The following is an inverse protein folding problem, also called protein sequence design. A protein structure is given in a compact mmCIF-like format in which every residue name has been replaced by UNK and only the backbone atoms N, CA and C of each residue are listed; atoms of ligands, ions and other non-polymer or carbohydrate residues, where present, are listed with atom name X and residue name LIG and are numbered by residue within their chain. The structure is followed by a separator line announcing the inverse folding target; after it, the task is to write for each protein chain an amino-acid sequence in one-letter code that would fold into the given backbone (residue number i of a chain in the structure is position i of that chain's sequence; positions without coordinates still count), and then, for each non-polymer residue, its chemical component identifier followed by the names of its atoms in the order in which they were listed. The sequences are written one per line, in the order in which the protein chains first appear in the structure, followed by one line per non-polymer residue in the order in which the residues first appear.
data_IF_846293105500
#
_entry.id   IF_846293105500
#
_cell.length_a   1.000
_cell.length_b   1.000
_cell.length_c   1.000
_cell.angle_alpha   90.00
_cell.angle_beta   90.00
_cell.angle_gamma   90.00
#
_symmetry.space_group_name_H-M   'P 1'
#
loop_
_entity.id
_entity.type
_entity.pdbx_description
1 polymer ?
#
# COMPACT_ATOMS: atom_id res chain seq x y z
N UNK A 1 -8.96 -9.21 17.71
CA UNK A 1 -7.76 -8.64 18.65
C UNK A 1 -7.25 -7.47 19.17
N UNK A 2 -6.45 -7.26 20.43
CA UNK A 2 -6.17 -6.11 21.24
C UNK A 2 -5.12 -5.39 20.06
N UNK A 3 -5.07 -4.19 19.35
CA UNK A 3 -3.84 -3.81 18.81
C UNK A 3 -2.53 -3.60 19.52
N UNK A 4 -1.62 -4.12 19.19
CA UNK A 4 -0.66 -3.88 20.15
C UNK A 4 -0.34 -2.65 20.46
N UNK A 5 -0.38 -2.21 21.59
CA UNK A 5 0.24 -1.02 22.25
C UNK A 5 1.63 -0.71 21.71
N UNK A 6 1.48 0.16 20.11
CA UNK A 6 3.15 0.60 19.96
C UNK A 6 3.63 1.37 21.30
N UNK A 7 4.86 1.45 21.11
CA UNK A 7 5.75 2.24 21.96
C UNK A 7 5.36 3.16 22.36
N UNK A 8 5.27 3.19 23.52
CA UNK A 8 4.53 4.61 24.36
C UNK A 8 5.20 5.85 24.35
N UNK A 9 6.06 5.89 23.65
CA UNK A 9 7.07 7.18 23.72
C UNK A 9 6.92 7.44 22.43
N UNK A 10 6.66 6.87 21.48
CA UNK A 10 6.64 7.00 19.99
C UNK A 10 5.83 7.94 19.70
N UNK A 11 6.12 9.39 19.11
CA UNK A 11 5.49 10.47 18.94
C UNK A 11 4.46 10.26 17.56
N UNK A 12 3.36 10.84 17.78
CA UNK A 12 1.81 10.33 17.09
C UNK A 12 2.04 10.80 16.00
N UNK A 13 1.50 10.17 14.75
CA UNK A 13 1.78 10.24 13.44
C UNK A 13 1.02 11.55 13.11
N UNK A 14 1.84 12.29 12.07
CA UNK A 14 1.04 13.46 11.72
C UNK A 14 -0.51 13.27 11.49
N UNK A 15 -1.00 14.08 11.47
CA UNK A 15 -2.80 14.54 10.80
C UNK A 15 -2.83 15.51 9.94
N UNK A 16 -3.37 15.12 9.15
CA UNK A 16 -4.06 15.94 7.49
C UNK A 16 -4.81 16.76 8.03
N UNK A 17 -4.99 18.19 7.03
CA UNK A 17 -6.27 18.31 6.96
C UNK A 17 -7.66 18.38 7.41
N UNK A 18 -7.81 17.04 6.49
CA UNK A 18 -9.52 15.95 6.64
C UNK A 18 -8.94 15.20 8.11
N UNK A 19 -7.91 14.93 8.43
CA UNK A 19 -8.22 14.21 9.93
C UNK A 19 -8.33 15.40 11.11
N UNK A 20 -7.65 16.54 10.71
CA UNK A 20 -8.76 17.55 11.81
C UNK A 20 -10.06 17.61 11.26
N UNK A 21 -10.30 17.86 10.17
CA UNK A 21 -12.19 17.89 9.91
C UNK A 21 -13.00 16.90 10.64
N UNK A 22 -12.25 15.99 10.43
CA UNK A 22 -13.14 14.73 11.29
C UNK A 22 -13.12 14.91 12.18
N UNK A 23 -11.85 15.07 12.90
CA UNK A 23 -12.07 15.27 14.22
C UNK A 23 -13.29 15.95 15.06
N UNK A 24 -12.64 17.33 14.29
CA UNK A 24 -14.16 18.51 14.84
C UNK A 24 -15.52 18.15 13.84
N UNK A 25 -16.24 17.14 12.95
CA UNK A 25 -16.97 16.95 12.87
C UNK A 25 -17.57 15.43 14.33
N UNK A 26 -16.48 15.05 14.70
CA UNK A 26 -17.21 14.15 15.42
C UNK A 26 -16.81 14.54 16.80
N UNK A 27 -16.73 15.58 17.03
CA UNK A 27 -16.73 16.08 18.70
C UNK A 27 -17.44 16.86 18.17
N UNK A 28 -18.05 18.05 17.57
CA UNK A 28 -19.58 18.42 17.39
C UNK A 28 -20.77 17.21 17.41
N UNK A 29 -20.66 16.24 16.54
CA UNK A 29 -21.45 15.07 16.89
C UNK A 29 -21.77 14.63 18.24
N UNK A 30 -20.72 14.66 18.58
CA UNK A 30 -20.85 14.22 20.40
C UNK A 30 -21.37 15.14 21.38
N UNK A 31 -20.76 16.50 20.98
CA UNK A 31 -21.59 17.64 21.81
C UNK A 31 -22.90 17.39 21.44
N UNK A 32 -23.33 17.66 20.32
CA UNK A 32 -25.09 17.96 19.61
C UNK A 32 -25.73 16.45 19.89
N UNK A 33 -25.08 15.73 20.09
CA UNK A 33 -25.94 14.04 20.35
C UNK A 33 -24.85 13.23 21.20
N UNK A 34 -25.09 13.28 22.62
CA UNK A 34 -23.99 12.73 23.51
C UNK A 34 -24.51 11.64 23.66
N UNK A 35 -25.53 11.28 23.31
CA UNK A 35 -26.59 9.82 23.55
C UNK A 35 -26.76 9.51 22.98
N UNK A 36 -26.34 9.48 21.35
CA UNK A 36 -26.64 9.08 19.78
C UNK A 36 -25.00 7.89 19.64
N UNK A 37 -25.82 6.99 19.56
CA UNK A 37 -24.55 5.50 18.98
C UNK A 37 -24.08 6.18 17.64
N UNK A 38 -23.14 6.61 16.98
CA UNK A 38 -22.66 7.01 15.86
C UNK A 38 -22.01 5.83 14.58
N UNK A 39 -22.88 5.14 13.70
CA UNK A 39 -22.46 4.41 12.89
C UNK A 39 -21.37 5.19 12.42
N UNK A 40 -20.34 4.72 13.11
CA UNK A 40 -19.02 4.87 12.47
C UNK A 40 -18.42 4.82 10.62
N UNK A 41 -18.99 3.95 10.11
CA UNK A 41 -19.16 3.71 8.19
C UNK A 41 -20.01 4.90 7.50
N UNK A 42 -21.53 5.22 8.24
CA UNK A 42 -22.11 6.53 7.63
C UNK A 42 -21.85 7.49 8.07
N UNK A 43 -21.09 7.70 9.41
CA UNK A 43 -20.56 9.06 9.98
C UNK A 43 -19.37 9.35 8.62
N UNK A 44 -18.40 8.32 8.72
CA UNK A 44 -17.02 8.41 7.67
C UNK A 44 -17.64 8.93 6.28
N UNK A 45 -18.46 8.41 5.78
CA UNK A 45 -19.37 8.75 4.16
C UNK A 45 -19.37 10.05 4.36
N UNK A 46 -20.61 10.79 5.33
CA UNK A 46 -21.31 12.04 5.71
C UNK A 46 -19.99 13.11 5.82
N UNK A 47 -19.06 12.39 6.46
CA UNK A 47 -17.81 13.15 6.58
C UNK A 47 -17.41 13.92 5.34
N UNK A 48 -17.09 12.46 4.57
CA UNK A 48 -16.79 12.83 3.52
C UNK A 48 -17.19 13.48 2.27
N UNK A 49 -18.28 13.44 2.08
CA UNK A 49 -19.03 14.37 1.58
C UNK A 49 -19.07 15.81 1.47
N UNK A 50 -19.17 16.15 2.90
CA UNK A 50 -19.01 17.34 3.27
C UNK A 50 -17.85 18.37 3.39
N UNK A 51 -16.47 17.18 3.53
CA UNK A 51 -15.44 17.95 2.41
C UNK A 51 -14.89 17.91 1.70
N UNK A 52 -15.70 17.15 0.62
CA UNK A 52 -15.63 17.57 -0.70
C UNK A 52 -16.49 19.07 -1.22
N UNK A 53 -17.38 19.29 -0.70
CA UNK A 53 -18.00 20.10 -0.50
C UNK A 53 -17.66 21.41 0.37
N UNK A 54 -16.88 21.48 0.99
CA UNK A 54 -16.27 22.60 1.79
C UNK A 54 -15.49 23.65 0.88
N UNK A 55 -15.07 25.04 1.02
CA UNK A 55 -14.69 26.18 0.47
C UNK A 55 -13.71 26.06 0.51
N UNK A 56 -12.50 26.60 -0.22
CA UNK A 56 -11.27 26.22 0.16
C UNK A 56 -10.77 27.61 1.22
N UNK A 57 -11.30 28.38 1.46
CA UNK A 57 -11.47 29.37 2.67
C UNK A 57 -11.62 28.12 4.10
N UNK A 58 -12.47 27.15 4.16
CA UNK A 58 -12.66 26.51 5.42
C UNK A 58 -11.93 25.62 5.31
N UNK A 59 -11.26 24.95 4.48
CA UNK A 59 -10.09 23.86 4.19
C UNK A 59 -8.91 24.86 4.41
N UNK A 60 -8.91 25.89 4.12
CA UNK A 60 -7.48 26.78 4.90
C UNK A 60 -7.23 26.49 6.45
N UNK A 61 -8.15 26.68 6.86
CA UNK A 61 -8.21 26.65 8.44
C UNK A 61 -7.55 25.02 8.96
N UNK A 62 -8.20 24.25 8.27
CA UNK A 62 -7.46 22.86 8.78
C UNK A 62 -6.21 22.02 7.94
N UNK A 63 -6.00 23.11 6.69
CA UNK A 63 -4.44 23.02 6.22
C UNK A 63 -3.47 23.55 7.25
N UNK A 64 -3.68 25.04 7.83
CA UNK A 64 -2.99 25.53 8.76
C UNK A 64 -2.77 24.43 10.19
N UNK A 65 -3.47 23.86 10.55
CA UNK A 65 -3.73 22.96 11.36
C UNK A 65 -3.04 21.40 11.48
N UNK A 66 -2.51 21.30 10.31
CA UNK A 66 -1.86 20.03 9.64
C UNK A 66 -0.85 20.49 9.84
N UNK A 67 -0.37 21.65 9.22
CA UNK A 67 0.93 22.33 8.82
C UNK A 67 1.54 22.19 10.26
N UNK A 68 1.02 22.50 11.28
CA UNK A 68 1.64 22.75 12.59
C UNK A 68 1.42 21.68 12.86
N UNK A 69 0.90 20.82 12.78
CA UNK A 69 0.70 19.60 13.18
C UNK A 69 1.89 18.69 12.79
N UNK A 70 2.50 18.77 11.54
CA UNK A 70 3.63 18.36 11.06
C UNK A 70 4.94 19.08 11.57
N UNK A 71 5.08 19.91 11.78
CA UNK A 71 5.85 20.52 12.64
C UNK A 71 6.12 20.28 13.97
N UNK A 72 4.56 20.16 14.85
CA UNK A 72 4.92 18.86 16.31
C UNK A 72 5.72 17.94 15.87
N UNK A 73 4.96 16.72 14.93
CA UNK A 73 5.57 15.50 14.57
C UNK A 73 7.11 15.53 14.40
N UNK A 74 7.35 16.78 13.49
CA UNK A 74 8.52 16.52 12.72
C UNK A 74 9.62 17.23 13.88
N UNK A 75 9.35 17.92 14.91
CA UNK A 75 10.56 18.47 16.23
C UNK A 75 10.13 16.48 17.11
N UNK A 76 9.27 16.46 17.13
CA UNK A 76 9.25 15.29 18.21
C UNK A 76 9.99 13.83 17.50
N UNK A 77 9.87 13.67 16.61
CA UNK A 77 10.31 12.50 15.69
C UNK A 77 12.16 13.03 16.08
N UNK A 78 12.66 13.93 15.75
CA UNK A 78 14.02 14.22 15.72
C UNK A 78 14.68 13.77 16.74
N UNK A 79 13.66 13.97 18.11
CA UNK A 79 14.14 13.69 19.37
C UNK A 79 13.63 12.15 20.12
N UNK A 80 13.00 11.52 19.08
CA UNK A 80 12.73 10.24 19.24
C UNK A 80 13.85 9.23 19.15
N UNK A 81 13.98 8.56 19.90
CA UNK A 81 15.32 7.48 19.87
C UNK A 81 14.29 5.98 19.66
N UNK A 82 13.87 5.72 18.52
CA UNK A 82 13.90 4.38 18.52
C UNK A 82 14.37 3.20 19.53
N UNK A 83 14.07 2.41 20.49
CA UNK A 83 13.99 0.84 21.20
C UNK A 83 14.88 0.17 20.50
N UNK A 84 15.96 -0.58 20.61
CA UNK A 84 17.32 -1.07 19.67
C UNK A 84 16.44 -2.54 19.48
N UNK A 85 16.22 -2.85 18.22
CA UNK A 85 15.81 -3.92 17.60
C UNK A 85 14.45 -3.28 16.77
N UNK A 86 14.04 -2.07 17.01
CA UNK A 86 12.42 -1.27 16.30
C UNK A 86 12.70 -0.92 14.79
N UNK A 87 13.11 -2.00 13.70
CA UNK A 87 13.30 -1.49 12.33
C UNK A 87 11.74 -0.48 12.13
N UNK A 88 12.39 0.15 11.47
CA UNK A 88 11.07 1.34 11.28
C UNK A 88 10.05 0.78 10.30
N UNK A 89 8.92 1.42 10.09
CA UNK A 89 7.40 1.06 9.99
C UNK A 89 7.17 -0.46 10.52
N UNK A 90 6.65 -0.04 11.62
CA UNK A 90 6.00 -1.63 12.35
C UNK A 90 5.38 -2.34 10.97
N UNK A 91 5.65 -3.23 10.34
CA UNK A 91 5.40 -4.02 9.40
C UNK A 91 4.03 -4.32 9.52
N UNK A 92 2.79 -3.45 8.90
CA UNK A 92 1.45 -3.95 8.49
C UNK A 92 2.17 -5.26 8.20
N UNK A 93 1.17 -6.23 9.29
CA UNK A 93 1.37 -7.72 9.28
C UNK A 93 0.93 -8.12 7.30
N UNK A 94 2.02 -8.52 6.84
CA UNK A 94 1.28 -9.30 4.93
C UNK A 94 0.57 -9.61 5.76
N UNK A 95 -1.18 -9.28 5.05
CA UNK A 95 -2.33 -10.10 4.90
C UNK A 95 -1.99 -11.55 4.68
N UNK A 96 -2.17 -12.63 5.27
CA UNK A 96 -1.62 -14.11 4.85
C UNK A 96 -2.30 -13.61 3.57
N UNK A 97 -2.31 -13.83 2.79
CA UNK A 97 -2.59 -14.00 1.04
C UNK A 97 -3.25 -15.27 0.97
N UNK A 98 -4.52 -15.04 0.46
CA UNK A 98 -5.46 -16.42 0.43
C UNK A 98 -4.47 -17.17 -0.47
N UNK A 99 -5.11 -18.31 -0.08
CA UNK A 99 -3.90 -19.40 -0.85
C UNK A 99 -4.56 -20.17 -2.10
N UNK A 100 -5.82 -19.89 -2.44
CA UNK A 100 -6.72 -19.82 -3.43
C UNK A 100 -5.97 -18.16 -4.57
N UNK A 101 -6.25 -17.29 -4.00
CA UNK A 101 -5.44 -16.35 -5.04
C UNK A 101 -4.55 -16.32 -6.28
N UNK A 102 -5.18 -15.89 -7.30
CA UNK A 102 -4.19 -16.67 -8.28
C UNK A 102 -2.72 -15.65 -7.75
N UNK A 103 -1.70 -16.08 -8.59
CA UNK A 103 -0.45 -15.96 -8.45
C UNK A 103 -0.18 -14.55 -9.29
N UNK A 104 0.30 -13.53 -8.45
CA UNK A 104 0.68 -12.06 -9.60
C UNK A 104 1.74 -12.79 -10.84
N UNK A 105 1.16 -11.86 -11.96
CA UNK A 105 2.07 -12.27 -13.58
C UNK A 105 3.20 -11.63 -13.29
N UNK A 106 3.76 -12.23 -14.03
CA UNK A 106 5.24 -11.91 -13.55
C UNK A 106 5.92 -10.56 -14.68
N UNK A 107 6.14 -9.37 -14.40
CA UNK A 107 6.95 -8.65 -15.67
C UNK A 107 7.92 -9.49 -16.66
N UNK A 108 8.48 -8.66 -17.68
CA UNK A 108 9.24 -8.81 -18.70
C UNK A 108 10.52 -9.60 -18.42
N UNK A 109 10.98 -8.36 -17.34
CA UNK A 109 12.46 -8.55 -16.67
C UNK A 109 12.38 -10.23 -15.67
N UNK A 110 11.17 -10.36 -14.96
CA UNK A 110 11.33 -12.00 -13.99
C UNK A 110 11.13 -12.86 -15.28
N UNK A 111 10.53 -13.00 -16.10
CA UNK A 111 10.21 -13.50 -17.51
C UNK A 111 12.07 -13.80 -18.14
N UNK A 112 12.41 -12.97 -18.03
CA UNK A 112 14.30 -13.04 -18.47
C UNK A 112 14.84 -13.77 -16.99
N UNK A 113 14.86 -12.99 -16.33
CA UNK A 113 15.59 -13.88 -14.93
C UNK A 113 15.17 -15.39 -15.03
N UNK A 114 13.87 -15.72 -15.04
CA UNK A 114 13.14 -17.23 -15.07
C UNK A 114 14.11 -18.17 -15.82
N UNK A 115 14.37 -17.56 -17.24
CA UNK A 115 15.09 -18.39 -17.93
C UNK A 115 16.38 -18.48 -18.22
N UNK A 116 17.22 -17.37 -17.53
CA UNK A 116 18.72 -17.15 -17.65
C UNK A 116 18.92 -17.86 -16.32
N UNK A 117 18.47 -17.68 -15.49
CA UNK A 117 18.76 -17.59 -13.86
C UNK A 117 20.24 -19.24 -13.80
N UNK A 118 19.31 -19.91 -14.58
CA UNK A 118 19.83 -21.54 -14.62
C UNK A 118 21.37 -21.90 -15.44
N UNK A 119 20.93 -20.82 -16.73
CA UNK A 119 22.03 -20.60 -17.08
C UNK A 119 23.02 -19.74 -16.42
N UNK A 120 23.03 -18.54 -15.99
CA UNK A 120 24.37 -18.25 -15.16
C UNK A 120 24.51 -19.00 -13.78
N UNK A 121 23.72 -19.57 -13.27
CA UNK A 121 24.24 -20.89 -12.24
C UNK A 121 24.96 -21.33 -12.62
N UNK A 122 24.95 -22.12 -14.12
CA UNK A 122 25.39 -23.08 -14.58
C UNK A 122 27.19 -22.33 -14.79
N UNK A 123 26.85 -21.59 -15.10
CA UNK A 123 28.47 -20.60 -16.01
C UNK A 123 29.02 -20.30 -14.63
N UNK A 124 28.55 -19.97 -13.32
CA UNK A 124 29.06 -19.40 -11.89
C UNK A 124 28.48 -20.35 -11.28
N UNK A 125 28.73 -21.17 -10.65
CA UNK A 125 28.49 -22.02 -9.50
C UNK A 125 28.80 -21.57 -8.56
N UNK A 126 29.56 -21.21 -8.32
CA UNK A 126 29.93 -19.56 -7.61
C UNK A 126 29.37 -19.00 -6.87
N UNK A 127 28.42 -18.30 -7.85
CA UNK A 127 28.05 -17.53 -7.82
C UNK A 127 26.78 -17.34 -5.93
N UNK A 128 26.54 -16.60 -5.63
CA UNK A 128 24.95 -16.31 -4.59
C UNK A 128 23.99 -16.21 -5.52
N UNK A 129 23.03 -16.25 -5.18
CA UNK A 129 21.70 -15.64 -5.81
C UNK A 129 21.36 -14.30 -5.92
N UNK A 130 22.22 -13.59 -5.01
CA UNK A 130 22.40 -12.12 -5.18
C UNK A 130 23.04 -11.44 -6.38
N UNK A 131 24.43 -12.38 -6.49
CA UNK A 131 25.41 -12.27 -7.64
C UNK A 131 24.70 -12.45 -9.03
N UNK A 132 23.81 -13.71 -8.76
CA UNK A 132 23.46 -13.97 -10.17
C UNK A 132 22.34 -13.16 -10.26
N UNK A 133 21.64 -12.32 -9.45
CA UNK A 133 20.42 -11.36 -9.59
C UNK A 133 20.91 -10.10 -10.36
N UNK A 134 22.17 -9.81 -9.82
CA UNK A 134 22.70 -8.83 -10.13
C UNK A 134 23.28 -8.74 -11.17
N UNK A 135 23.79 -9.73 -12.16
CA UNK A 135 24.26 -10.15 -13.03
C UNK A 135 23.18 -10.63 -14.36
N UNK A 136 22.02 -10.85 -13.82
CA UNK A 136 20.52 -11.09 -14.76
C UNK A 136 20.34 -9.09 -15.06
N UNK A 137 20.72 -8.69 -14.04
CA UNK A 137 20.20 -7.27 -14.15
C UNK A 137 20.91 -6.35 -14.97
N UNK A 138 22.08 -6.91 -15.01
CA UNK A 138 23.44 -6.06 -16.01
C UNK A 138 22.86 -6.47 -17.54
N UNK A 139 22.51 -8.01 -17.56
CA UNK A 139 22.34 -8.90 -18.62
C UNK A 139 21.03 -7.86 -19.99
N UNK A 140 19.85 -7.65 -19.07
CA UNK A 140 19.01 -6.84 -19.35
C UNK A 140 19.40 -5.65 -19.57
N UNK A 141 19.94 -4.75 -19.12
CA UNK A 141 20.58 -3.42 -19.40
C UNK A 141 20.93 -3.38 -20.74
N UNK A 142 21.61 -4.13 -20.84
CA UNK A 142 22.84 -4.27 -22.18
C UNK A 142 21.35 -5.15 -23.31
N UNK A 143 20.65 -5.71 -23.13
CA UNK A 143 19.85 -6.59 -24.13
C UNK A 143 18.97 -6.14 -24.62
N UNK A 144 18.87 -6.29 -26.27
CA UNK A 144 18.70 -5.82 -27.48
C UNK A 144 16.71 -5.82 -27.11
N UNK A 145 16.44 -4.71 -28.26
CA UNK A 145 15.05 -4.60 -28.58
C UNK A 145 14.21 -5.74 -28.40
N UNK A 146 15.15 -6.61 -29.50
CA UNK A 146 13.87 -7.70 -29.80
C UNK A 146 13.76 -9.02 -28.75
N UNK A 147 14.99 -8.90 -27.86
CA UNK A 147 14.73 -9.66 -26.69
C UNK A 147 13.99 -9.36 -26.14
N UNK A 148 14.16 -8.11 -25.68
CA UNK A 148 13.22 -7.41 -24.86
C UNK A 148 11.51 -7.27 -25.27
N UNK A 149 11.32 -7.05 -26.61
CA UNK A 149 10.15 -7.49 -26.88
C UNK A 149 9.31 -9.04 -26.89
N UNK A 150 10.59 -10.04 -27.02
CA UNK A 150 9.90 -11.49 -26.75
C UNK A 150 9.35 -11.51 -25.36
N UNK A 151 10.21 -10.80 -24.26
CA UNK A 151 9.91 -11.07 -23.16
C UNK A 151 8.75 -10.36 -22.77
N UNK A 152 8.74 -8.99 -22.96
CA UNK A 152 7.55 -8.13 -23.24
C UNK A 152 6.05 -9.29 -23.61
N UNK A 153 6.20 -9.26 -24.35
CA UNK A 153 5.11 -10.42 -25.26
C UNK A 153 4.56 -11.30 -24.26
N UNK A 154 5.79 -12.33 -23.62
CA UNK A 154 5.50 -12.99 -22.28
C UNK A 154 5.17 -12.66 -21.07
N UNK A 155 5.18 -11.55 -20.76
CA UNK A 155 4.45 -10.91 -19.85
C UNK A 155 3.40 -10.29 -19.63
N UNK A 156 2.74 -9.77 -21.32
CA UNK A 156 1.59 -9.89 -21.62
C UNK A 156 0.94 -10.58 -21.81
N UNK A 157 1.31 -11.94 -21.94
CA UNK A 157 0.24 -12.92 -21.97
C UNK A 157 0.51 -13.28 -20.57
N UNK A 158 1.32 -13.36 -19.53
CA UNK A 158 1.23 -13.84 -18.51
C UNK A 158 -0.01 -12.78 -17.94
N UNK A 159 0.00 -11.42 -17.81
CA UNK A 159 -0.74 -10.30 -17.64
C UNK A 159 -2.19 -11.11 -17.56
N UNK A 160 -2.32 -11.27 -19.16
CA UNK A 160 -3.86 -11.57 -19.24
C UNK A 160 -4.28 -12.73 -19.18
N UNK A 161 -3.45 -14.01 -18.82
CA UNK A 161 -3.63 -14.94 -17.41
C UNK A 161 -4.03 -14.58 -16.34
N UNK A 162 -2.89 -13.96 -15.55
CA UNK A 162 -3.25 -13.66 -14.12
C UNK A 162 -4.85 -12.97 -14.09
N UNK A 163 -5.21 -11.94 -15.25
CA UNK A 163 -6.88 -11.51 -14.99
C UNK A 163 -7.81 -11.91 -15.19
N UNK A 164 -7.84 -13.38 -16.64
CA UNK A 164 -8.64 -14.28 -16.43
C UNK A 164 -8.95 -15.06 -14.85
N UNK A 165 -7.64 -15.47 -14.58
CA UNK A 165 -7.68 -16.18 -13.63
C UNK A 165 -8.23 -15.11 -11.81
N UNK A 166 -7.79 -14.07 -12.23
CA UNK A 166 -7.96 -13.05 -11.10
C UNK A 166 -9.99 -12.80 -11.37
N UNK A 167 -10.43 -12.71 -12.37
CA UNK A 167 -11.76 -12.56 -13.13
C UNK A 167 -12.45 -13.44 -12.00
N UNK A 168 -11.97 -14.75 -12.59
CA UNK A 168 -12.58 -16.42 -12.21
C UNK A 168 -12.67 -16.45 -10.71
N UNK A 169 -11.26 -15.72 -10.17
CA UNK A 169 -11.32 -15.86 -8.37
C UNK A 169 -12.31 -14.70 -7.75
N UNK A 170 -12.07 -13.62 -8.50
CA UNK A 170 -13.55 -12.52 -8.20
C UNK A 170 -14.66 -13.27 -8.15
N UNK A 171 -15.34 -13.78 -9.19
CA UNK A 171 -16.84 -14.06 -9.32
C UNK A 171 -16.65 -15.49 -8.37
N UNK A 172 -15.75 -16.21 -8.23
CA UNK A 172 -16.05 -17.12 -7.12
C UNK A 172 -15.95 -16.60 -5.78
N UNK A 173 -15.77 -15.46 -5.58
CA UNK A 173 -15.89 -14.71 -4.36
C UNK A 173 -17.18 -14.28 -4.16
N UNK A 174 -17.71 -14.12 -5.23
CA UNK A 174 -18.70 -13.14 -5.49
C UNK A 174 -20.39 -14.49 -5.35
N UNK A 175 -19.60 -15.21 -5.41
CA UNK A 175 -21.14 -16.37 -4.72
C UNK A 175 -21.04 -16.65 -3.67
N UNK A 176 -22.47 -16.73 -3.09
CA UNK A 176 -22.48 -16.31 -1.39
C UNK A 176 -21.93 -17.63 -0.70
N UNK A 177 -20.60 -18.04 -0.14
CA UNK A 177 -20.37 -17.99 1.45
C UNK A 177 -19.29 -17.10 1.44
N UNK A 178 -19.64 -16.08 2.29
CA UNK A 178 -19.34 -14.95 3.32
C UNK A 178 -17.87 -14.67 3.51
N UNK A 179 -17.44 -13.76 2.75
CA UNK A 179 -16.36 -13.24 3.01
C UNK A 179 -15.73 -11.98 2.43
N UNK A 180 -16.08 -10.86 2.24
CA UNK A 180 -16.04 -9.46 1.50
C UNK A 180 -14.53 -9.59 0.78
N UNK A 181 -14.65 -8.81 -0.42
CA UNK A 181 -13.64 -8.14 -0.96
C UNK A 181 -14.00 -6.70 -0.95
N UNK A 182 -12.38 -6.22 -0.50
CA UNK A 182 -12.31 -4.77 -0.39
C UNK A 182 -11.36 -4.62 -1.82
N UNK A 183 -12.23 -3.36 -2.62
CA UNK A 183 -11.57 -3.11 -3.76
C UNK A 183 -10.52 -1.70 -3.53
N UNK A 184 -9.06 -2.06 -3.70
CA UNK A 184 -8.28 -0.61 -3.43
C UNK A 184 -8.10 -0.68 -4.99
N UNK A 185 -8.78 -0.46 -5.88
CA UNK A 185 -8.17 0.55 -7.31
C UNK A 185 -6.94 1.58 -7.04
N UNK A 186 -5.94 1.06 -8.24
CA UNK A 186 -4.92 1.82 -8.04
C UNK A 186 -5.13 3.38 -7.89
N UNK A 187 -4.76 4.32 -7.86
CA UNK A 187 -4.16 5.33 -8.37
C UNK A 187 -2.89 5.39 -7.84
N UNK A 188 -1.83 5.15 -9.06
CA UNK A 188 -0.38 5.83 -8.81
C UNK A 188 -0.42 7.06 -9.66
N UNK A 189 -0.57 7.88 -8.43
CA UNK A 189 -0.29 9.47 -9.04
C UNK A 189 1.41 9.39 -8.14
N UNK A 190 1.82 9.36 -9.90
CA UNK A 190 3.53 9.76 -10.23
C UNK A 190 3.41 11.42 -10.83
N UNK A 191 3.82 12.35 -9.36
CA UNK A 191 4.09 13.78 -10.50
C UNK A 191 5.73 13.93 -9.34
#
# INVERSE_FOLDING_TARGET
MPRAKGDSNKPRGRMTAYAYFMQTCREEHKNKYPDENVVFLEFSRRCAGQWKLMTENDKKRFQGMAERDKLRFENEMRHYQPPQGATGRGTKRKQVKDPNAPKRSLSAFFWFCHDLRGHVKEQHPEYTLGEIAKELGRRWGVSDDATKAQYAAKAEQDRARYERDMNAYKKSKLEPHGEYYDEDEEEDDDE
#
